data_IF_456154030956
#
_entry.id   IF_456154030956
#
_cell.length_a   1.000
_cell.length_b   1.000
_cell.length_c   1.000
_cell.angle_alpha   90.00
_cell.angle_beta   90.00
_cell.angle_gamma   90.00
#
_symmetry.space_group_name_H-M   'P 1'
#
loop_
_entity.id
_entity.type
_entity.pdbx_description
1 polymer ?
#
# COMPACT_ATOMS: atom_id res chain seq x y z
N UNK A 1 -13.26 -40.18 -67.11
CA UNK A 1 -13.98 -38.67 -66.40
C UNK A 1 -13.02 -38.60 -64.54
N UNK A 2 -11.88 -37.52 -64.71
CA UNK A 2 -10.99 -37.40 -63.77
C UNK A 2 -11.39 -36.39 -62.41
N UNK A 3 -11.88 -37.47 -61.67
CA UNK A 3 -12.29 -36.23 -60.22
C UNK A 3 -11.33 -35.08 -59.71
N UNK A 4 -11.54 -34.17 -59.59
CA UNK A 4 -11.18 -33.23 -59.34
C UNK A 4 -11.06 -33.24 -57.54
N UNK A 5 -9.42 -33.36 -57.01
CA UNK A 5 -9.59 -33.03 -55.54
C UNK A 5 -10.18 -31.82 -55.23
N UNK A 6 -11.40 -32.26 -53.74
CA UNK A 6 -12.10 -31.54 -53.65
C UNK A 6 -11.18 -30.68 -52.51
N UNK A 7 -11.61 -29.08 -52.51
CA UNK A 7 -10.51 -28.57 -51.42
C UNK A 7 -10.73 -28.64 -50.32
N UNK A 8 -9.67 -28.98 -49.93
CA UNK A 8 -9.69 -29.55 -47.94
C UNK A 8 -10.05 -28.17 -47.20
N UNK A 9 -8.83 -26.72 -48.43
CA UNK A 9 -8.75 -25.93 -47.52
C UNK A 9 -9.70 -25.03 -46.88
N UNK A 10 -10.93 -25.10 -47.70
CA UNK A 10 -11.67 -24.15 -47.27
C UNK A 10 -13.09 -24.45 -46.39
N UNK A 11 -12.83 -25.96 -45.73
CA UNK A 11 -13.58 -26.51 -45.06
C UNK A 11 -13.30 -26.04 -43.68
N UNK A 12 -11.77 -26.32 -43.67
CA UNK A 12 -11.02 -25.63 -42.48
C UNK A 12 -11.00 -24.40 -42.00
N UNK A 13 -11.09 -23.40 -42.50
CA UNK A 13 -11.53 -22.34 -42.93
C UNK A 13 -12.33 -21.67 -42.18
N UNK A 14 -13.69 -22.64 -43.34
CA UNK A 14 -15.02 -21.83 -42.38
C UNK A 14 -15.32 -22.64 -40.96
N UNK A 15 -14.43 -23.62 -40.31
CA UNK A 15 -14.34 -24.06 -39.33
C UNK A 15 -13.80 -23.01 -38.19
N UNK A 16 -12.91 -22.52 -38.41
CA UNK A 16 -12.12 -21.90 -37.53
C UNK A 16 -12.66 -20.40 -37.29
N UNK A 17 -13.36 -19.57 -38.52
CA UNK A 17 -13.97 -18.37 -38.89
C UNK A 17 -15.22 -18.67 -37.93
N UNK A 18 -15.49 -19.59 -37.54
CA UNK A 18 -17.10 -19.81 -36.23
C UNK A 18 -16.54 -19.39 -35.43
N UNK A 19 -15.50 -19.82 -34.92
CA UNK A 19 -14.89 -19.50 -32.99
C UNK A 19 -14.14 -17.65 -33.49
N UNK A 20 -14.48 -17.01 -33.92
CA UNK A 20 -13.94 -16.03 -33.63
C UNK A 20 -15.10 -14.60 -33.09
N UNK A 21 -16.34 -15.24 -33.34
CA UNK A 21 -17.46 -14.64 -32.79
C UNK A 21 -17.23 -14.93 -31.44
N UNK A 22 -17.28 -13.85 -30.32
CA UNK A 22 -17.41 -13.85 -29.17
C UNK A 22 -18.61 -14.86 -28.65
N UNK A 23 -18.97 -16.09 -28.82
CA UNK A 23 -19.81 -16.38 -28.18
C UNK A 23 -20.85 -15.95 -27.16
N UNK A 24 -21.98 -15.44 -27.92
CA UNK A 24 -22.94 -14.63 -27.01
C UNK A 24 -23.45 -15.53 -25.79
N UNK A 25 -22.65 -15.15 -24.63
CA UNK A 25 -23.53 -15.88 -23.15
C UNK A 25 -24.93 -15.92 -23.34
N UNK A 26 -25.85 -16.36 -23.27
CA UNK A 26 -27.43 -16.40 -23.00
C UNK A 26 -27.71 -15.48 -21.94
N UNK A 27 -28.74 -15.09 -21.78
CA UNK A 27 -29.09 -14.06 -21.05
C UNK A 27 -29.51 -14.62 -20.02
N UNK A 28 -30.05 -15.89 -20.00
CA UNK A 28 -30.33 -16.93 -18.34
C UNK A 28 -29.09 -16.99 -17.78
N UNK A 29 -28.34 -17.71 -18.52
CA UNK A 29 -26.94 -17.52 -17.76
C UNK A 29 -26.59 -16.33 -17.27
N UNK A 30 -26.53 -15.86 -17.61
CA UNK A 30 -26.23 -13.76 -17.41
C UNK A 30 -26.94 -13.82 -16.09
N UNK A 31 -27.69 -14.14 -16.11
CA UNK A 31 -28.72 -13.75 -14.99
C UNK A 31 -28.56 -14.07 -13.87
N UNK A 32 -28.52 -15.56 -14.27
CA UNK A 32 -27.77 -16.53 -13.08
C UNK A 32 -26.60 -15.92 -12.38
N UNK A 33 -25.56 -15.89 -13.31
CA UNK A 33 -24.18 -15.42 -12.56
C UNK A 33 -24.69 -14.40 -11.56
N UNK A 34 -25.59 -13.42 -12.32
CA UNK A 34 -25.30 -11.69 -12.02
C UNK A 34 -25.90 -12.06 -10.15
N UNK A 35 -26.95 -12.85 -10.40
CA UNK A 35 -27.98 -13.57 -8.79
C UNK A 35 -26.91 -14.11 -8.18
N UNK A 36 -26.32 -14.86 -7.97
CA UNK A 36 -24.71 -15.65 -7.61
C UNK A 36 -24.20 -14.34 -6.94
N UNK A 37 -23.12 -13.62 -7.51
CA UNK A 37 -22.54 -12.26 -7.06
C UNK A 37 -23.07 -11.46 -6.66
N UNK A 38 -24.53 -11.31 -6.56
CA UNK A 38 -25.14 -10.11 -5.61
C UNK A 38 -24.99 -11.17 -4.38
N UNK A 39 -25.90 -12.39 -4.17
CA UNK A 39 -25.52 -13.23 -3.18
C UNK A 39 -24.17 -12.74 -2.30
N UNK A 40 -23.43 -13.44 -2.76
CA UNK A 40 -21.87 -13.23 -2.61
C UNK A 40 -21.71 -12.13 -1.84
N UNK A 41 -21.67 -10.88 -2.70
CA UNK A 41 -21.88 -9.41 -2.01
C UNK A 41 -22.50 -9.26 -0.57
N UNK A 42 -23.71 -9.77 -0.79
CA UNK A 42 -24.70 -9.41 0.40
C UNK A 42 -24.64 -10.55 1.39
N UNK A 43 -24.50 -12.24 1.20
CA UNK A 43 -24.21 -12.67 2.40
C UNK A 43 -23.08 -12.73 3.15
N UNK A 44 -21.95 -12.20 2.44
CA UNK A 44 -20.40 -12.14 2.73
C UNK A 44 -20.20 -10.48 3.35
N UNK A 45 -21.36 -9.87 3.23
CA UNK A 45 -20.87 -8.63 3.34
C UNK A 45 -19.42 -8.40 2.65
N UNK A 46 -19.69 -8.37 1.67
CA UNK A 46 -18.17 -7.94 0.61
C UNK A 46 -18.57 -6.18 0.06
N UNK A 47 -17.51 -6.26 -0.41
CA UNK A 47 -17.76 -4.51 -1.13
C UNK A 47 -18.31 -4.96 -2.42
N UNK A 48 -18.73 -4.28 -3.68
CA UNK A 48 -19.16 -4.45 -4.56
C UNK A 48 -18.05 -4.59 -5.78
N UNK A 49 -17.22 -3.49 -4.96
CA UNK A 49 -15.66 -3.35 -5.90
C UNK A 49 -14.95 -5.25 -5.90
N UNK A 50 -15.59 -6.20 -5.18
CA UNK A 50 -14.87 -7.38 -4.69
C UNK A 50 -15.15 -7.94 -6.50
N UNK A 51 -16.28 -7.78 -7.08
CA UNK A 51 -16.30 -8.35 -8.54
C UNK A 51 -15.79 -8.27 -9.59
N UNK A 52 -15.62 -6.84 -9.17
CA UNK A 52 -14.74 -5.88 -10.32
C UNK A 52 -13.34 -5.87 -10.41
N UNK A 53 -12.93 -6.95 -8.91
CA UNK A 53 -11.36 -7.60 -8.74
C UNK A 53 -10.74 -8.21 -9.75
N UNK A 54 -9.55 -7.88 -10.03
CA UNK A 54 -8.48 -8.71 -11.48
C UNK A 54 -8.23 -10.00 -10.46
N UNK A 55 -8.52 -10.62 -9.31
CA UNK A 55 -8.26 -11.89 -8.74
C UNK A 55 -9.56 -12.44 -8.95
N UNK A 56 -10.71 -11.68 -8.77
CA UNK A 56 -11.83 -12.85 -8.66
C UNK A 56 -12.40 -12.74 -10.24
N UNK A 57 -11.81 -11.94 -11.04
CA UNK A 57 -12.06 -12.70 -12.51
C UNK A 57 -11.43 -14.00 -13.08
N UNK A 58 -9.82 -13.78 -12.22
CA UNK A 58 -8.74 -15.03 -12.74
C UNK A 58 -9.80 -16.53 -12.19
N UNK A 59 -9.76 -15.76 -10.83
CA UNK A 59 -10.57 -17.30 -9.59
C UNK A 59 -12.09 -17.60 -10.79
N UNK A 60 -12.55 -16.55 -10.87
CA UNK A 60 -13.89 -17.63 -11.71
C UNK A 60 -13.25 -18.27 -12.89
N UNK A 61 -12.34 -17.47 -13.52
CA UNK A 61 -11.95 -18.04 -15.27
C UNK A 61 -11.99 -19.70 -14.79
N UNK A 62 -10.82 -19.69 -13.54
CA UNK A 62 -10.10 -21.22 -13.77
C UNK A 62 -10.91 -22.18 -12.79
N UNK A 63 -12.01 -21.74 -11.80
CA UNK A 63 -12.99 -22.49 -11.49
C UNK A 63 -14.16 -22.73 -12.87
N UNK A 64 -14.22 -22.09 -13.85
CA UNK A 64 -14.49 -22.31 -15.03
C UNK A 64 -14.16 -23.48 -16.05
N UNK A 65 -12.77 -23.08 -16.02
CA UNK A 65 -11.60 -24.23 -17.08
C UNK A 65 -11.72 -25.42 -16.28
N UNK A 66 -11.85 -25.52 -14.96
CA UNK A 66 -11.47 -26.72 -14.40
C UNK A 66 -13.02 -27.65 -14.32
N UNK A 67 -13.98 -26.67 -14.31
CA UNK A 67 -15.26 -27.51 -14.44
C UNK A 67 -15.43 -27.80 -16.18
N UNK A 68 -14.86 -27.76 -17.15
CA UNK A 68 -14.50 -28.24 -18.82
C UNK A 68 -13.52 -29.27 -19.02
N UNK A 69 -12.97 -29.74 -17.73
CA UNK A 69 -12.20 -30.80 -17.66
C UNK A 69 -13.15 -31.49 -17.05
N UNK A 70 -14.25 -31.68 -16.39
CA UNK A 70 -14.72 -32.90 -15.37
C UNK A 70 -15.43 -33.49 -15.94
N UNK A 71 -16.00 -34.62 -16.08
CA UNK A 71 -16.78 -35.57 -16.75
C UNK A 71 -18.33 -35.28 -16.49
N UNK A 72 -19.06 -35.16 -17.42
CA UNK A 72 -20.94 -34.91 -17.75
C UNK A 72 -21.13 -35.26 -16.67
N UNK A 73 -20.97 -36.74 -16.80
CA UNK A 73 -22.16 -38.06 -15.59
C UNK A 73 -21.70 -37.48 -13.69
N UNK A 74 -21.26 -36.85 -13.25
CA UNK A 74 -20.22 -36.55 -12.08
C UNK A 74 -21.00 -35.29 -11.44
N UNK A 75 -21.54 -35.59 -10.01
CA UNK A 75 -21.96 -34.47 -8.93
C UNK A 75 -20.83 -33.78 -8.34
N UNK A 76 -20.15 -32.80 -8.73
CA UNK A 76 -19.21 -32.30 -8.43
C UNK A 76 -19.42 -31.63 -6.44
N UNK A 77 -18.49 -32.58 -5.87
CA UNK A 77 -18.90 -31.93 -4.63
C UNK A 77 -17.98 -30.74 -4.17
N UNK A 78 -18.62 -29.28 -4.70
CA UNK A 78 -17.78 -27.93 -4.43
C UNK A 78 -17.13 -28.33 -3.03
N UNK A 79 -17.41 -28.77 -1.90
CA UNK A 79 -16.58 -28.94 -0.46
C UNK A 79 -15.45 -29.45 -1.12
N UNK A 80 -15.53 -29.74 -1.83
CA UNK A 80 -14.36 -30.61 -2.20
C UNK A 80 -13.11 -30.25 -2.84
N UNK A 81 -14.05 -29.78 -4.09
CA UNK A 81 -13.21 -28.76 -5.09
C UNK A 81 -12.68 -26.80 -4.26
N UNK A 82 -13.19 -26.44 -3.28
CA UNK A 82 -12.47 -25.25 -2.65
C UNK A 82 -11.47 -25.72 -1.75
N UNK A 83 -10.40 -25.06 -1.65
CA UNK A 83 -9.23 -25.59 -0.72
C UNK A 83 -10.06 -25.00 0.79
N UNK A 84 -9.58 -25.74 2.14
CA UNK A 84 -10.19 -25.17 3.25
C UNK A 84 -9.30 -23.75 3.12
N UNK A 85 -9.91 -22.47 4.07
CA UNK A 85 -9.00 -21.63 4.85
C UNK A 85 -7.98 -20.67 5.37
N UNK A 86 -7.37 -22.61 5.90
CA UNK A 86 -6.35 -22.85 6.61
C UNK A 86 -5.22 -23.23 5.64
N UNK A 87 -5.49 -24.12 4.38
CA UNK A 87 -4.66 -24.17 3.21
C UNK A 87 -4.18 -22.83 2.53
N UNK A 88 -5.25 -22.19 2.26
CA UNK A 88 -5.76 -20.60 1.33
C UNK A 88 -4.50 -20.04 2.45
N UNK A 89 -4.37 -20.03 3.38
CA UNK A 89 -3.54 -19.28 4.45
C UNK A 89 -1.68 -19.48 4.09
N UNK A 90 -1.73 -20.90 4.38
CA UNK A 90 -0.46 -21.66 4.14
C UNK A 90 -0.19 -21.41 2.80
N UNK A 91 -0.71 -21.12 1.64
CA UNK A 91 -0.19 -21.03 0.55
C UNK A 91 0.22 -19.68 0.19
N UNK A 92 -0.38 -18.81 0.60
CA UNK A 92 -0.40 -17.36 0.20
C UNK A 92 1.29 -16.86 1.39
N UNK A 93 1.34 -17.67 2.53
CA UNK A 93 2.62 -17.28 3.73
C UNK A 93 3.41 -17.53 2.25
N UNK A 94 3.42 -18.91 1.93
CA UNK A 94 5.06 -19.56 1.04
C UNK A 94 4.87 -18.41 -0.28
N UNK A 95 3.84 -18.04 -0.73
CA UNK A 95 3.68 -17.11 -1.73
C UNK A 95 4.62 -15.60 -1.17
N UNK A 96 4.32 -15.21 -0.42
CA UNK A 96 5.42 -14.23 0.41
C UNK A 96 6.54 -14.34 0.05
N UNK A 97 6.90 -15.51 0.64
CA UNK A 97 7.99 -15.65 0.95
C UNK A 97 9.10 -15.82 -0.07
N UNK A 98 8.50 -16.31 -1.12
CA UNK A 98 8.92 -16.32 -2.52
C UNK A 98 8.94 -15.14 -2.95
N UNK A 99 7.88 -14.42 -2.89
CA UNK A 99 8.37 -12.57 -3.65
C UNK A 99 9.02 -12.14 -2.35
N UNK A 100 9.79 -12.54 -1.69
CA UNK A 100 10.32 -11.63 -0.55
C UNK A 100 11.73 -11.72 -0.99
N UNK A 101 12.51 -13.41 -1.03
CA UNK A 101 13.37 -13.94 -1.63
C UNK A 101 13.61 -13.24 -2.86
N UNK A 102 13.05 -12.72 -4.15
CA UNK A 102 12.97 -12.36 -5.49
C UNK A 102 13.24 -10.71 -4.89
N UNK A 103 12.55 -10.15 -3.93
CA UNK A 103 12.80 -9.12 -3.65
C UNK A 103 14.22 -8.36 -3.04
N UNK A 104 14.57 -9.26 -1.85
CA UNK A 104 15.76 -9.33 -1.37
C UNK A 104 16.60 -9.00 -2.60
N UNK A 105 16.79 -9.91 -3.04
CA UNK A 105 17.66 -10.33 -4.73
C UNK A 105 17.96 -9.14 -5.50
N UNK A 106 16.71 -8.30 -5.95
CA UNK A 106 16.56 -6.91 -6.74
C UNK A 106 17.19 -6.30 -5.58
N UNK A 107 16.67 -5.63 -4.35
CA UNK A 107 17.27 -5.22 -3.46
C UNK A 107 18.86 -4.67 -3.15
N UNK A 108 19.07 -5.93 -2.79
CA UNK A 108 20.78 -6.31 -2.71
C UNK A 108 21.83 -5.77 -4.69
N UNK A 109 21.10 -5.92 -5.70
CA UNK A 109 21.26 -5.71 -6.72
C UNK A 109 21.50 -4.25 -6.73
N UNK A 110 20.62 -3.10 -6.05
CA UNK A 110 20.49 -2.24 -5.95
C UNK A 110 21.54 -1.20 -4.98
N UNK A 111 22.59 -0.45 -5.64
CA UNK A 111 23.53 -0.07 -4.88
C UNK A 111 22.57 1.27 -3.94
N UNK A 112 21.73 1.17 -4.15
CA UNK A 112 21.22 2.48 -3.66
C UNK A 112 19.34 2.33 -3.39
N UNK A 113 19.11 2.31 -1.85
CA UNK A 113 17.50 2.23 -1.70
C UNK A 113 17.01 3.26 -0.55
N UNK A 114 16.13 4.04 -0.13
CA UNK A 114 15.91 4.73 0.29
C UNK A 114 14.57 4.29 1.17
N UNK A 115 14.44 3.80 2.50
CA UNK A 115 13.65 3.44 3.54
C UNK A 115 12.77 4.68 3.92
N UNK A 116 11.85 4.11 3.84
CA UNK A 116 10.72 5.12 4.40
C UNK A 116 9.46 4.47 5.30
N UNK A 117 9.71 5.21 6.49
CA UNK A 117 8.98 4.69 7.71
C UNK A 117 8.07 5.64 7.61
N UNK A 118 6.04 4.65 7.57
CA UNK A 118 4.85 5.22 7.60
C UNK A 118 4.41 5.63 8.68
N UNK A 119 4.74 6.23 9.76
CA UNK A 119 3.85 6.18 10.82
C UNK A 119 2.40 7.03 10.63
N UNK A 120 0.77 6.85 10.85
CA UNK A 120 -0.32 7.37 10.90
C UNK A 120 -0.95 7.12 11.84
N UNK A 121 -2.18 7.73 12.33
CA UNK A 121 -3.04 7.59 13.58
C UNK A 121 -4.21 7.61 13.16
N UNK A 122 -4.95 6.34 12.93
CA UNK A 122 -6.29 6.49 12.45
C UNK A 122 -6.99 7.18 13.64
N UNK A 123 -7.76 7.99 13.80
CA UNK A 123 -8.67 8.23 14.37
C UNK A 123 -10.30 8.04 13.73
N UNK A 124 -10.35 6.75 14.16
CA UNK A 124 -11.93 6.55 13.97
C UNK A 124 -12.76 6.68 15.18
N UNK A 125 -13.57 7.89 14.59
CA UNK A 125 -14.89 8.61 15.32
C UNK A 125 -16.18 7.21 15.05
N UNK A 126 -16.02 6.12 15.99
CA UNK A 126 -17.85 5.35 16.20
C UNK A 126 -18.42 6.05 16.38
N UNK A 127 -19.39 6.98 15.44
CA UNK A 127 -20.79 7.04 15.77
C UNK A 127 -21.71 6.07 16.02
N UNK A 128 -21.39 5.90 17.15
CA UNK A 128 -22.11 4.67 17.80
C UNK A 128 -23.29 5.95 18.83
N UNK A 129 -24.51 6.06 18.34
CA UNK A 129 -25.63 6.53 18.96
C UNK A 129 -25.78 5.01 19.89
N UNK A 130 -25.98 5.48 21.29
CA UNK A 130 -26.47 4.21 22.22
C UNK A 130 -27.58 4.28 21.63
N UNK A 131 -28.01 2.80 21.83
CA UNK A 131 -29.52 2.64 21.61
C UNK A 131 -30.18 3.24 22.24
N UNK A 132 -31.17 3.39 22.21
CA UNK A 132 -32.15 3.76 23.42
C UNK A 132 -32.54 2.60 23.75
N UNK A 133 -32.33 2.56 25.53
CA UNK A 133 -32.28 1.69 26.73
C UNK A 133 -33.41 0.84 26.32
N UNK A 134 -33.14 -0.46 26.45
CA UNK A 134 -34.39 -1.06 26.31
C UNK A 134 -35.32 -0.96 27.54
N UNK A 135 -36.41 -1.17 26.83
CA UNK A 135 -37.51 -0.43 27.76
C UNK A 135 -37.96 -1.86 28.65
N UNK A 136 -37.74 -1.62 30.13
CA UNK A 136 -37.63 -2.69 30.89
C UNK A 136 -38.99 -3.75 31.34
N UNK A 137 -39.13 -4.33 30.22
CA UNK A 137 -40.23 -5.36 29.95
C UNK A 137 -40.61 -6.17 28.72
N UNK A 138 -39.40 -7.04 28.32
CA UNK A 138 -39.32 -7.61 27.13
C UNK A 138 -38.29 -8.78 27.45
N UNK A 139 -38.89 -9.84 28.16
CA UNK A 139 -37.87 -11.35 28.20
C UNK A 139 -38.07 -11.98 26.45
N UNK A 140 -37.28 -11.09 26.23
CA UNK A 140 -37.26 -12.16 24.42
C UNK A 140 -36.00 -11.81 23.76
N UNK A 141 -35.85 -13.39 23.54
CA UNK A 141 -34.31 -13.74 22.44
C UNK A 141 -33.56 -12.64 21.92
N UNK A 142 -32.52 -12.90 22.66
CA UNK A 142 -31.22 -12.18 21.50
C UNK A 142 -31.54 -12.95 20.49
N UNK A 143 -31.61 -12.13 19.41
CA UNK A 143 -30.98 -12.53 17.67
C UNK A 143 -30.10 -11.29 17.58
N UNK A 144 -28.58 -12.46 16.94
CA UNK A 144 -27.64 -11.73 16.59
C UNK A 144 -27.77 -10.50 15.05
N UNK A 145 -28.27 -9.17 16.22
CA UNK A 145 -28.31 -8.28 14.68
C UNK A 145 -27.22 -7.62 14.69
N UNK A 146 -26.44 -8.08 13.10
CA UNK A 146 -25.38 -7.66 12.34
C UNK A 146 -25.40 -6.61 12.01
N UNK A 147 -24.50 -5.25 13.24
CA UNK A 147 -24.81 -3.67 12.56
C UNK A 147 -23.59 -3.92 11.78
N UNK A 148 -24.37 -2.46 10.45
CA UNK A 148 -23.45 -1.97 9.34
C UNK A 148 -23.07 -1.46 9.71
N UNK A 149 -21.28 -0.82 9.04
CA UNK A 149 -20.57 0.40 9.96
C UNK A 149 -20.30 0.91 8.49
N UNK A 150 -21.01 2.40 8.35
CA UNK A 150 -20.46 2.61 7.45
C UNK A 150 -19.68 3.59 7.26
N UNK A 151 -17.99 3.30 6.59
CA UNK A 151 -16.88 3.98 6.91
C UNK A 151 -16.95 5.50 5.33
N UNK A 152 -16.34 6.72 5.56
CA UNK A 152 -16.38 7.68 5.06
C UNK A 152 -14.89 8.19 5.40
N UNK A 153 -14.13 7.70 4.04
CA UNK A 153 -12.56 8.45 4.04
C UNK A 153 -12.86 9.83 3.02
N UNK A 154 -11.69 10.99 3.72
CA UNK A 154 -11.37 11.63 3.21
C UNK A 154 -9.87 11.83 3.10
N UNK A 155 -9.17 11.36 2.12
CA UNK A 155 -7.66 11.84 1.61
C UNK A 155 -7.05 11.98 0.74
N UNK A 156 -6.40 13.58 0.76
CA UNK A 156 -5.86 14.54 0.41
C UNK A 156 -4.21 14.22 0.18
N UNK A 157 -4.16 13.99 -1.06
CA UNK A 157 -3.00 13.38 -1.01
C UNK A 157 -1.90 14.35 -1.65
N UNK A 158 -0.55 14.50 -1.73
CA UNK A 158 0.22 15.64 -1.95
C UNK A 158 2.00 14.67 -2.65
N UNK A 159 2.17 15.12 -3.57
CA UNK A 159 3.13 13.78 -4.14
C UNK A 159 4.45 14.58 -4.12
N UNK A 160 5.83 14.12 -3.50
CA UNK A 160 7.15 14.26 -4.34
C UNK A 160 7.70 13.28 -4.61
N UNK A 161 8.12 13.91 -5.59
CA UNK A 161 8.90 12.18 -6.56
C UNK A 161 10.17 12.78 -6.23
N UNK A 162 11.43 11.56 -5.85
CA UNK A 162 12.44 11.89 -5.10
C UNK A 162 13.36 11.37 -6.57
N UNK A 163 14.47 11.70 -7.25
CA UNK A 163 15.33 11.51 -7.96
C UNK A 163 16.74 11.40 -7.67
N UNK A 164 17.45 10.59 -8.07
CA UNK A 164 19.24 10.60 -7.73
C UNK A 164 20.02 9.97 -8.68
N UNK A 165 20.35 11.10 -9.56
CA UNK A 165 21.28 10.81 -10.75
C UNK A 165 22.72 11.35 -9.79
N UNK A 166 23.35 10.32 -10.24
CA UNK A 166 25.31 10.36 -10.22
C UNK A 166 25.71 10.81 -11.11
N UNK A 167 26.41 12.00 -11.57
CA UNK A 167 26.96 12.40 -12.57
C UNK A 167 28.46 11.56 -12.53
N UNK A 168 29.37 10.89 -13.73
CA UNK A 168 30.16 10.28 -13.71
C UNK A 168 31.24 10.98 -13.29
N UNK A 169 32.40 11.33 -12.90
CA UNK A 169 33.73 12.03 -12.74
C UNK A 169 34.62 10.58 -12.19
N UNK A 170 35.17 10.08 -13.51
CA UNK A 170 36.63 9.03 -13.76
C UNK A 170 37.41 9.26 -12.33
N UNK A 171 37.56 7.65 -11.67
CA UNK A 171 38.64 7.23 -11.85
C UNK A 171 38.63 5.53 -11.80
N UNK A 172 39.05 4.61 -12.80
CA UNK A 172 39.37 3.57 -12.74
C UNK A 172 40.66 3.15 -11.43
N UNK A 173 40.32 2.82 -10.67
CA UNK A 173 41.33 1.50 -10.39
C UNK A 173 41.49 0.89 -9.10
N UNK A 174 41.59 -0.85 -9.55
CA UNK A 174 42.00 -1.51 -8.14
C UNK A 174 40.33 -1.69 -6.86
N UNK A 175 40.04 -2.82 -7.60
CA UNK A 175 40.09 -3.83 -6.67
C UNK A 175 39.54 -5.54 -6.85
N UNK A 176 40.47 -6.09 -7.57
CA UNK A 176 39.91 -7.45 -7.67
C UNK A 176 40.35 -8.99 -6.88
N UNK A 177 40.30 -9.73 -6.64
CA UNK A 177 40.47 -11.06 -5.87
C UNK A 177 39.69 -10.52 -4.09
N UNK A 178 39.04 -11.36 -3.60
CA UNK A 178 39.17 -12.91 -3.53
C UNK A 178 37.49 -13.75 -3.75
N UNK A 179 37.24 -14.82 -4.98
CA UNK A 179 36.86 -16.12 -4.48
C UNK A 179 37.56 -16.96 -4.40
N UNK A 180 37.24 -17.45 -2.65
CA UNK A 180 37.32 -19.33 -2.70
C UNK A 180 37.52 -19.60 -1.18
N UNK A 181 36.23 -20.20 -0.31
CA UNK A 181 37.06 -21.11 0.00
C UNK A 181 35.68 -21.79 1.09
N UNK A 182 35.18 -22.67 0.11
CA UNK A 182 34.18 -23.71 1.01
C UNK A 182 34.82 -24.52 2.26
N UNK A 183 34.37 -24.63 3.02
CA UNK A 183 34.43 -25.84 4.14
C UNK A 183 33.11 -26.05 4.90
N UNK A 184 32.71 -27.41 4.71
CA UNK A 184 31.37 -27.91 5.95
C UNK A 184 32.13 -28.17 6.82
N UNK A 185 31.25 -27.97 8.55
CA UNK A 185 31.19 -29.00 9.44
C UNK A 185 29.98 -28.29 10.62
N UNK A 186 29.67 -29.40 11.34
CA UNK A 186 28.61 -29.37 11.94
C UNK A 186 28.34 -28.12 13.97
N UNK A 187 27.39 -28.34 14.01
CA UNK A 187 26.90 -27.73 15.18
C UNK A 187 27.77 -28.29 16.41
N UNK A 188 28.29 -26.94 17.31
CA UNK A 188 28.30 -26.79 18.82
C UNK A 188 28.60 -25.13 19.19
N UNK A 189 27.68 -25.16 20.43
CA UNK A 189 26.99 -23.36 20.35
C UNK A 189 27.83 -23.01 21.53
N UNK A 190 28.87 -21.99 20.64
CA UNK A 190 29.28 -21.36 21.11
C UNK A 190 29.58 -20.46 20.51
N UNK A 191 29.98 -18.80 21.29
CA UNK A 191 29.86 -17.37 20.38
C UNK A 191 31.10 -17.16 19.37
N UNK A 192 30.52 -16.37 18.04
CA UNK A 192 31.87 -16.39 17.56
C UNK A 192 31.25 -15.06 17.00
N UNK A 193 31.68 -13.82 17.26
CA UNK A 193 31.79 -12.40 16.78
C UNK A 193 32.73 -12.48 15.09
N UNK A 194 32.08 -12.05 14.09
CA UNK A 194 32.88 -11.45 13.95
C UNK A 194 31.90 -10.89 12.14
N UNK A 195 31.51 -9.71 11.90
CA UNK A 195 31.25 -8.59 10.89
C UNK A 195 30.78 -9.22 9.82
N UNK A 196 29.55 -8.70 9.54
CA UNK A 196 28.55 -8.56 8.06
C UNK A 196 27.57 -9.58 8.62
N UNK A 197 26.66 -9.62 9.61
CA UNK A 197 25.16 -10.15 9.22
C UNK A 197 24.35 -9.56 10.08
N UNK A 198 23.96 -8.74 10.33
CA UNK A 198 22.65 -7.45 10.79
C UNK A 198 21.68 -8.62 10.01
N UNK A 199 21.29 -9.58 10.90
CA UNK A 199 19.97 -10.47 10.78
C UNK A 199 18.66 -9.62 11.22
N UNK A 200 19.06 -8.33 10.48
CA UNK A 200 17.50 -6.89 10.78
C UNK A 200 16.34 -7.79 10.66
N UNK A 201 15.38 -8.28 11.92
CA UNK A 201 14.29 -8.59 12.00
C UNK A 201 13.76 -7.22 12.23
N UNK A 202 13.48 -6.15 11.55
CA UNK A 202 12.79 -4.91 11.98
C UNK A 202 11.52 -5.59 11.28
N UNK A 203 10.80 -6.02 12.52
CA UNK A 203 9.15 -5.72 12.42
C UNK A 203 9.05 -5.21 13.39
N UNK A 204 8.39 -3.64 13.17
CA UNK A 204 8.10 -2.53 13.90
C UNK A 204 6.50 -3.12 14.19
N UNK A 205 6.44 -3.48 15.45
CA UNK A 205 4.81 -3.11 16.28
C UNK A 205 4.80 -1.65 16.65
N UNK A 206 3.89 -1.17 15.77
CA UNK A 206 2.81 -0.01 16.28
C UNK A 206 1.63 -0.62 16.83
N UNK A 207 1.56 -0.08 18.14
CA UNK A 207 0.14 -0.07 19.37
C UNK A 207 -0.10 0.87 19.21
N UNK A 208 -1.74 1.05 18.83
CA UNK A 208 -2.44 2.32 18.79
C UNK A 208 -3.78 1.75 20.23
N UNK A 209 -3.96 2.77 20.87
CA UNK A 209 -4.85 2.31 21.87
C UNK A 209 -6.19 3.43 20.99
N UNK A 210 -7.21 2.77 21.17
CA UNK A 210 -8.59 3.08 20.56
C UNK A 210 -9.72 3.18 22.11
N UNK A 211 -10.13 4.38 22.01
CA UNK A 211 -11.15 5.05 23.50
C UNK A 211 -12.66 4.22 22.47
N UNK A 212 -13.33 3.06 22.52
CA UNK A 212 -15.00 3.37 22.90
C UNK A 212 -15.11 2.79 23.91
N UNK A 213 -16.31 3.34 24.66
CA UNK A 213 -17.31 3.18 25.69
C UNK A 213 -16.10 2.46 26.37
N UNK A 214 -15.52 3.07 27.76
CA UNK A 214 -14.25 3.06 28.33
C UNK A 214 -13.51 1.75 27.93
N UNK A 215 -13.58 1.13 27.29
CA UNK A 215 -12.74 -0.20 26.89
C UNK A 215 -12.02 0.13 25.58
N UNK A 216 -10.91 0.17 26.07
CA UNK A 216 -9.10 0.23 24.89
C UNK A 216 -9.43 -0.73 24.11
N UNK A 217 -9.14 -0.75 22.65
CA UNK A 217 -8.89 -1.77 21.91
C UNK A 217 -7.42 -1.56 21.67
N UNK A 218 -6.51 -2.45 22.09
CA UNK A 218 -5.31 -2.14 20.74
C UNK A 218 -5.41 -2.91 19.37
N UNK A 219 -5.04 -2.27 18.58
CA UNK A 219 -5.01 -2.27 16.77
C UNK A 219 -3.63 -2.78 16.82
N UNK A 220 -3.44 -4.06 16.55
CA UNK A 220 -1.68 -4.15 16.36
C UNK A 220 -1.68 -4.29 14.73
N UNK A 221 -0.71 -3.79 14.29
CA UNK A 221 -0.74 -4.43 12.53
C UNK A 221 1.41 -5.14 12.20
N UNK A 222 1.27 -6.63 12.00
CA UNK A 222 2.06 -7.09 11.38
C UNK A 222 2.79 -6.79 10.00
N UNK A 223 3.43 -5.85 9.99
CA UNK A 223 4.10 -5.92 8.17
C UNK A 223 5.50 -5.58 8.61
N UNK A 224 6.18 -6.01 7.31
CA UNK A 224 7.31 -5.21 6.92
C UNK A 224 7.66 -3.80 6.70
N UNK A 225 8.22 -2.90 7.82
CA UNK A 225 8.46 -1.69 7.86
C UNK A 225 9.23 -1.14 6.33
N UNK A 226 8.76 -0.97 5.33
CA UNK A 226 8.95 -0.85 3.76
C UNK A 226 7.60 -0.54 3.19
N UNK A 227 8.29 0.74 2.42
CA UNK A 227 6.67 1.32 1.72
C UNK A 227 7.72 1.64 0.25
N UNK A 228 7.04 1.36 -0.47
CA UNK A 228 7.48 2.16 -2.16
C UNK A 228 7.52 3.53 -1.58
N UNK A 229 9.25 4.13 -1.82
CA UNK A 229 9.68 5.32 -1.83
C UNK A 229 9.82 6.41 -3.07
N UNK A 230 9.25 5.86 -3.86
CA UNK A 230 8.86 6.67 -5.48
C UNK A 230 8.43 8.01 -5.26
N UNK A 231 7.26 8.33 -4.64
CA UNK A 231 6.16 9.38 -4.12
C UNK A 231 6.20 9.18 -2.33
N UNK A 232 6.61 10.84 -2.06
CA UNK A 232 6.29 10.57 -0.59
C UNK A 232 5.39 12.36 -0.15
N UNK A 233 4.46 11.72 0.64
CA UNK A 233 3.78 12.87 0.82
C UNK A 233 4.42 14.02 1.67
N UNK A 234 4.22 15.29 1.77
CA UNK A 234 4.73 16.10 2.34
C UNK A 234 5.20 16.12 3.79
N UNK A 235 3.90 15.58 4.64
CA UNK A 235 4.25 14.54 5.76
C UNK A 235 5.39 13.84 5.96
N UNK A 236 5.06 12.93 5.06
CA UNK A 236 6.15 12.01 5.31
C UNK A 236 7.84 12.51 4.53
N UNK A 237 7.77 13.80 4.35
CA UNK A 237 9.04 14.43 3.82
C UNK A 237 9.24 15.26 5.09
N UNK A 238 8.78 15.53 6.22
CA UNK A 238 9.08 16.44 7.18
C UNK A 238 9.98 15.70 7.91
N UNK A 239 10.95 16.49 8.36
CA UNK A 239 12.73 16.11 8.93
C UNK A 239 13.73 15.22 7.84
N UNK A 240 12.96 15.08 6.69
CA UNK A 240 14.09 14.67 5.70
C UNK A 240 14.80 15.51 5.03
N UNK A 241 15.91 15.02 4.76
CA UNK A 241 17.13 15.95 3.78
C UNK A 241 17.13 14.94 2.94
N UNK A 242 17.10 16.09 1.17
CA UNK A 242 16.87 15.00 0.36
C UNK A 242 17.90 16.22 -0.77
N UNK A 243 18.38 15.22 -1.66
CA UNK A 243 19.44 15.69 -2.71
C UNK A 243 18.81 16.21 -3.78
N UNK A 244 17.73 15.77 -4.86
CA UNK A 244 16.56 16.62 -5.39
C UNK A 244 15.44 16.06 -5.51
N UNK A 245 14.70 17.32 -5.67
CA UNK A 245 13.06 16.73 -5.52
C UNK A 245 12.66 17.54 -7.01
N UNK A 246 11.63 16.54 -7.21
CA UNK A 246 10.14 17.35 -7.96
C UNK A 246 9.04 17.23 -7.33
N UNK A 247 8.41 18.64 -6.90
CA UNK A 247 7.42 18.64 -6.34
C UNK A 247 6.27 19.43 -6.90
N UNK A 248 4.89 18.74 -6.68
CA UNK A 248 3.84 18.80 -7.05
C UNK A 248 2.85 19.72 -6.64
N UNK A 249 3.35 20.99 -6.64
CA UNK A 249 2.65 21.83 -5.17
C UNK A 249 1.06 22.16 -5.64
N UNK A 250 0.31 21.48 -6.34
CA UNK A 250 -1.00 21.37 -6.66
C UNK A 250 -1.95 21.59 -5.43
N UNK A 251 -2.45 23.13 -5.54
CA UNK A 251 -3.43 23.50 -4.17
C UNK A 251 -5.02 23.61 -4.92
N UNK A 252 -5.71 22.09 -4.04
CA UNK A 252 -7.04 22.23 -4.37
C UNK A 252 -7.71 23.35 -3.63
N UNK A 253 -8.61 23.65 -4.28
CA UNK A 253 -9.53 25.01 -3.70
C UNK A 253 -9.61 24.72 -2.33
N UNK A 254 -9.38 25.68 -1.47
CA UNK A 254 -9.67 25.28 0.13
C UNK A 254 -8.60 26.29 0.70
N UNK A 255 -8.86 25.66 2.55
CA UNK A 255 -7.46 26.48 3.18
C UNK A 255 -6.29 25.88 2.94
N UNK A 256 -5.07 26.46 2.58
CA UNK A 256 -4.06 26.30 2.32
C UNK A 256 -3.21 26.49 3.41
N UNK A 257 -2.31 25.41 4.12
CA UNK A 257 -1.37 25.56 4.95
C UNK A 257 -0.50 26.10 4.73
N UNK A 258 0.64 27.22 5.52
CA UNK A 258 1.85 27.34 4.87
C UNK A 258 2.58 26.11 4.81
N UNK A 259 2.56 25.24 5.74
CA UNK A 259 3.19 23.79 5.46
C UNK A 259 3.38 23.24 4.37
N UNK A 260 2.32 23.18 3.76
CA UNK A 260 2.07 22.26 2.63
C UNK A 260 3.06 23.18 1.26
N UNK A 261 3.51 24.02 1.52
CA UNK A 261 4.44 24.53 0.66
C UNK A 261 6.14 25.00 0.68
N UNK A 262 6.17 25.59 2.43
CA UNK A 262 7.48 25.70 2.61
C UNK A 262 8.46 23.88 3.18
N UNK A 263 7.23 23.33 3.88
CA UNK A 263 7.91 21.77 3.86
C UNK A 263 8.48 20.99 3.18
N UNK A 264 7.95 20.75 1.64
CA UNK A 264 8.19 19.66 0.31
C UNK A 264 9.80 21.16 0.13
N UNK A 265 9.45 22.34 0.19
CA UNK A 265 10.92 23.42 -0.83
C UNK A 265 11.68 23.38 0.02
N UNK A 266 11.61 23.23 1.41
CA UNK A 266 12.92 23.23 2.75
C UNK A 266 13.49 21.83 2.77
N UNK A 267 13.29 20.78 2.09
CA UNK A 267 13.55 19.62 1.89
C UNK A 267 15.04 18.86 1.45
N UNK A 268 15.99 20.57 -0.01
CA UNK A 268 16.95 20.39 -0.25
C UNK A 268 17.22 21.56 0.22
N UNK A 269 18.87 20.92 -0.08
CA UNK A 269 20.13 22.27 0.53
C UNK A 269 20.36 23.44 -0.62
N UNK A 270 19.85 22.96 -1.92
CA UNK A 270 20.11 24.41 -3.04
C UNK A 270 18.74 23.99 -3.66
N UNK A 271 18.67 25.57 -4.24
CA UNK A 271 17.18 25.90 -5.03
C UNK A 271 17.46 25.18 -6.52
N UNK A 272 18.79 25.21 -7.05
CA UNK A 272 18.71 24.55 -8.23
C UNK A 272 18.63 22.87 -8.14
N UNK A 273 18.12 22.13 -7.37
CA UNK A 273 17.75 20.73 -6.76
C UNK A 273 16.42 20.24 -6.79
N UNK A 274 16.08 21.28 -6.77
CA UNK A 274 14.08 21.31 -6.90
C UNK A 274 13.66 22.20 -8.27
N UNK A 275 12.76 20.65 -8.81
CA UNK A 275 11.89 21.04 -9.73
C UNK A 275 10.38 21.23 -9.31
N UNK A 276 9.77 22.35 -9.64
CA UNK A 276 8.65 22.77 -9.15
C UNK A 276 7.50 21.94 -10.52
N UNK A 277 6.73 21.16 -10.65
CA UNK A 277 6.03 19.99 -11.70
C UNK A 277 5.07 21.28 -12.59
N UNK A 278 4.70 22.08 -11.98
CA UNK A 278 3.72 22.96 -12.84
C UNK A 278 3.61 24.45 -11.96
N UNK A 279 3.21 25.41 -13.03
CA UNK A 279 3.78 26.72 -12.70
C UNK A 279 2.82 27.35 -11.41
N UNK A 280 3.63 27.68 -10.56
CA UNK A 280 3.50 27.95 -9.46
C UNK A 280 3.09 29.54 -9.38
N UNK A 281 1.74 29.88 -8.67
CA UNK A 281 0.93 30.81 -8.65
C UNK A 281 2.08 31.69 -7.38
N UNK A 282 2.70 33.07 -7.66
CA UNK A 282 3.19 33.86 -6.96
C UNK A 282 2.78 33.83 -5.34
N UNK A 283 1.27 34.16 -5.57
CA UNK A 283 0.59 34.42 -5.03
C UNK A 283 0.50 33.19 -3.52
N UNK A 284 0.68 32.15 -3.80
CA UNK A 284 0.75 31.14 -3.29
C UNK A 284 1.70 31.11 -2.07
N UNK A 285 3.16 31.69 -2.64
CA UNK A 285 4.30 31.97 -1.61
C UNK A 285 3.56 32.79 -0.51
N UNK A 286 3.23 34.30 -0.78
CA UNK A 286 2.85 35.26 0.12
C UNK A 286 1.11 34.44 1.28
N UNK A 287 1.75 33.42 1.51
CA UNK A 287 0.71 32.99 2.66
C UNK A 287 1.11 33.50 3.98
N UNK A 288 0.48 34.07 4.82
CA UNK A 288 0.88 34.92 5.96
C UNK A 288 0.59 33.60 6.59
N UNK A 289 1.67 33.35 7.95
CA UNK A 289 1.54 32.32 9.42
C UNK A 289 -0.07 32.72 10.34
N UNK A 290 -0.51 31.92 10.41
CA UNK A 290 -1.84 32.14 10.91
C UNK A 290 -1.48 32.96 12.53
N UNK A 291 -2.47 33.60 12.95
CA UNK A 291 -2.56 34.90 13.74
C UNK A 291 -1.90 34.09 14.98
N UNK A 292 -2.47 33.25 15.23
CA UNK A 292 -1.45 32.17 16.44
C UNK A 292 0.06 31.69 16.28
N UNK A 293 0.10 31.32 15.07
CA UNK A 293 1.84 31.39 14.45
C UNK A 293 2.71 32.56 14.32
N UNK A 294 1.83 33.61 14.27
CA UNK A 294 2.42 34.92 14.05
C UNK A 294 3.15 35.12 15.79
N UNK A 295 1.97 35.03 16.85
CA UNK A 295 2.23 35.40 17.80
C UNK A 295 2.95 34.37 18.75
N UNK A 296 3.17 33.27 18.49
CA UNK A 296 4.00 32.50 18.87
C UNK A 296 5.33 32.81 17.95
N UNK A 297 5.81 33.22 17.27
CA UNK A 297 6.74 33.88 16.37
C UNK A 297 7.53 34.86 17.42
N UNK A 298 6.43 35.77 17.54
CA UNK A 298 6.76 36.99 18.01
C UNK A 298 7.26 36.88 19.08
N UNK A 299 6.75 35.65 20.25
CA UNK A 299 6.69 35.37 21.57
C UNK A 299 8.61 34.64 21.56
N UNK A 300 8.98 34.14 20.47
CA UNK A 300 10.55 33.54 20.54
C UNK A 300 11.02 34.66 20.70
N UNK A 301 10.99 35.77 19.62
CA UNK A 301 12.01 36.57 19.43
C UNK A 301 11.94 37.82 20.60
N UNK A 302 11.15 37.70 20.89
CA UNK A 302 11.04 38.45 22.79
C UNK A 302 12.15 37.60 23.57
N UNK A 303 11.81 36.73 24.01
CA UNK A 303 12.52 35.68 24.73
C UNK A 303 14.16 35.37 24.34
N UNK A 304 14.33 35.43 22.73
CA UNK A 304 15.74 35.40 23.02
C UNK A 304 16.84 36.69 22.78
N UNK A 305 15.25 37.67 22.53
CA UNK A 305 15.91 39.14 23.60
C UNK A 305 16.23 39.25 24.68
N UNK A 306 15.90 38.73 25.46
CA UNK A 306 15.14 38.78 26.68
C UNK A 306 16.74 37.28 27.28
N UNK A 307 16.78 36.76 26.58
CA UNK A 307 18.28 35.63 26.94
C UNK A 307 19.48 36.62 26.77
N UNK A 308 19.77 37.17 25.29
CA UNK A 308 20.70 37.72 25.01
C UNK A 308 21.79 38.36 26.19
N UNK A 309 20.01 39.54 26.62
CA UNK A 309 20.23 40.75 27.78
C UNK A 309 21.30 39.76 28.91
N UNK A 310 20.45 38.79 29.81
CA UNK A 310 20.18 38.22 30.54
C UNK A 310 22.08 37.16 30.42
N UNK A 311 22.39 36.79 29.62
CA UNK A 311 24.08 36.77 29.36
C UNK A 311 24.79 37.55 29.19
N UNK A 312 24.50 38.08 28.29
CA UNK A 312 25.87 40.02 28.82
C UNK A 312 26.00 40.14 30.03
N UNK A 313 24.14 40.60 30.65
CA UNK A 313 24.83 41.09 32.13
C UNK A 313 25.58 40.00 33.44
N UNK A 314 25.43 38.71 32.53
CA UNK A 314 26.23 37.92 33.75
C UNK A 314 27.47 37.67 33.40
N UNK A 315 28.17 38.03 32.30
CA UNK A 315 29.84 38.40 31.96
C UNK A 315 30.30 39.53 31.99
N UNK A 316 29.59 40.68 33.10
CA UNK A 316 29.92 41.99 33.55
C UNK A 316 30.20 41.74 35.21
#
# INVERSE_FOLDING_TARGET
>A
MKATPANTQSTINLFYKSFKNELAIPNRIRQEINAACTELVVLDCRPFKTINGMSFRNLAQNIFNVGRCLPISHEINIRNLLPHSSIVSRHADHLYDEKREQLITICQKMMRYADVVDFWKDKYTANLKPDPDPSPGGSERFQDKKRSISLKYDLHTKIIVCTRENEYITSRNKFSRCLSQTDSYSIDQKAIRCSYGTTLRASTRSSATWEKNTKIIPVTRTQLPIVPALALTIYKTQGLTMNKILVDLYVPPGTLQVASIYVPLSRVKNGHHTVIFRPLDVKTLQLQPTSAQAAALKRLDELDKNIKQECTSAML
#
